data_IF_826609362059
#
_entry.id   IF_826609362059
#
_cell.length_a   1.000
_cell.length_b   1.000
_cell.length_c   1.000
_cell.angle_alpha   90.00
_cell.angle_beta   90.00
_cell.angle_gamma   90.00
#
_symmetry.space_group_name_H-M   'P 1'
#
loop_
_entity.id
_entity.type
_entity.pdbx_description
1 polymer ?
#
# COMPACT_ATOMS: atom_id res chain seq x y z
N UNK A 1 29.61 -10.57 2.66
CA UNK A 1 28.99 -11.50 3.42
C UNK A 1 27.71 -12.12 3.09
N UNK A 2 27.56 -13.05 2.28
CA UNK A 2 26.08 -13.77 1.79
C UNK A 2 25.66 -14.36 3.23
N UNK A 3 24.96 -13.62 3.98
CA UNK A 3 24.11 -14.81 5.20
C UNK A 3 23.06 -15.85 4.18
N UNK A 4 23.57 -17.19 4.64
CA UNK A 4 22.78 -17.93 4.00
C UNK A 4 21.83 -17.97 4.02
N UNK A 5 20.43 -18.11 2.30
CA UNK A 5 18.97 -18.20 2.33
C UNK A 5 18.25 -19.27 3.27
N UNK A 6 17.18 -19.14 3.98
CA UNK A 6 16.69 -20.37 4.07
C UNK A 6 15.61 -20.09 5.58
N UNK A 7 16.40 -19.46 6.64
CA UNK A 7 15.94 -19.60 7.68
C UNK A 7 14.99 -18.30 8.34
N UNK A 8 13.45 -18.25 8.67
CA UNK A 8 12.77 -17.49 8.77
C UNK A 8 13.26 -16.06 9.71
N UNK A 9 13.48 -14.95 10.03
CA UNK A 9 14.07 -13.76 10.47
C UNK A 9 12.90 -13.91 12.37
N UNK A 10 11.86 -14.29 11.65
CA UNK A 10 11.13 -14.57 12.64
C UNK A 10 10.19 -15.80 12.84
N UNK A 11 9.42 -16.27 13.69
CA UNK A 11 9.05 -17.36 13.93
C UNK A 11 7.17 -17.57 14.69
N UNK A 12 7.30 -16.10 14.38
CA UNK A 12 5.93 -15.82 14.59
C UNK A 12 5.79 -14.25 15.24
N UNK A 13 3.96 -14.16 15.41
CA UNK A 13 4.35 -12.47 15.94
C UNK A 13 4.50 -11.98 17.20
N UNK A 14 4.52 -12.90 18.11
CA UNK A 14 5.32 -12.72 19.82
C UNK A 14 6.90 -12.47 19.59
N UNK A 15 7.28 -13.28 18.19
CA UNK A 15 8.75 -13.30 18.06
C UNK A 15 9.03 -12.08 18.00
N UNK A 16 8.50 -11.31 16.75
CA UNK A 16 8.75 -10.04 16.46
C UNK A 16 8.48 -8.87 17.11
N UNK A 17 8.04 -9.31 18.07
CA UNK A 17 7.27 -8.14 19.35
C UNK A 17 8.72 -7.90 19.98
N UNK A 18 8.65 -9.33 20.70
CA UNK A 18 9.93 -9.61 21.43
C UNK A 18 11.37 -9.34 20.75
N UNK A 19 11.56 -9.53 19.80
CA UNK A 19 13.07 -8.95 19.09
C UNK A 19 12.72 -7.45 18.61
N UNK A 20 11.92 -6.59 18.12
CA UNK A 20 11.94 -5.36 17.80
C UNK A 20 11.58 -4.32 19.53
N UNK A 21 10.91 -5.38 20.30
CA UNK A 21 11.08 -4.54 21.88
C UNK A 21 12.15 -4.45 22.59
N UNK A 22 13.05 -6.01 22.15
CA UNK A 22 14.92 -5.66 22.49
C UNK A 22 15.60 -4.96 21.69
N UNK A 23 15.44 -4.55 20.57
CA UNK A 23 16.88 -4.29 19.95
C UNK A 23 16.35 -2.85 19.40
N UNK A 24 15.06 -2.29 19.17
CA UNK A 24 14.63 -0.91 19.13
C UNK A 24 13.97 -0.20 19.72
N UNK A 25 13.59 -0.86 21.01
CA UNK A 25 12.22 -0.39 21.97
C UNK A 25 10.68 -0.02 21.26
N UNK A 26 10.55 0.57 22.11
CA UNK A 26 8.77 0.95 21.40
C UNK A 26 8.80 2.09 20.13
N UNK A 27 10.09 2.51 19.97
CA UNK A 27 10.16 3.42 18.79
C UNK A 27 10.19 2.77 17.60
N UNK A 28 11.12 1.29 17.80
CA UNK A 28 10.90 0.49 16.77
C UNK A 28 9.58 0.09 16.17
N UNK A 29 8.99 -0.33 17.10
CA UNK A 29 7.86 -0.34 16.34
C UNK A 29 6.76 0.38 15.96
N UNK A 30 6.99 1.88 16.22
CA UNK A 30 6.40 2.91 15.57
C UNK A 30 7.36 3.80 14.37
N UNK A 31 7.94 3.02 14.36
CA UNK A 31 9.13 3.36 12.74
C UNK A 31 8.30 3.24 11.63
N UNK A 32 8.53 5.09 11.03
CA UNK A 32 7.88 4.84 9.79
C UNK A 32 6.25 5.10 9.80
N UNK A 33 6.04 5.68 10.84
CA UNK A 33 4.33 6.20 11.38
C UNK A 33 3.84 7.48 10.40
N UNK A 34 4.99 8.09 10.89
CA UNK A 34 5.26 9.52 10.16
C UNK A 34 5.04 9.80 8.28
N UNK A 35 5.80 9.21 7.95
CA UNK A 35 5.80 8.59 6.51
C UNK A 35 4.46 7.89 5.85
N UNK A 36 4.23 7.04 6.90
CA UNK A 36 2.45 6.41 6.73
C UNK A 36 1.46 7.78 7.02
N UNK A 37 1.36 8.19 7.45
CA UNK A 37 0.58 9.31 7.86
C UNK A 37 0.53 10.42 6.23
N UNK A 38 1.81 10.52 6.13
CA UNK A 38 1.96 11.26 4.48
C UNK A 38 1.14 10.34 3.46
N UNK A 39 1.75 9.32 3.81
CA UNK A 39 1.28 8.22 2.79
C UNK A 39 -0.40 8.05 2.42
N UNK A 40 -1.57 7.97 3.80
CA UNK A 40 -2.88 8.08 3.70
C UNK A 40 -3.04 9.07 3.09
N UNK A 41 -2.63 10.33 3.64
CA UNK A 41 -2.74 11.86 3.34
C UNK A 41 -3.32 11.49 1.69
N UNK A 42 -1.87 11.60 1.05
CA UNK A 42 -1.63 11.62 -0.59
C UNK A 42 -2.49 10.92 -0.93
N UNK A 43 -2.67 9.74 -0.75
CA UNK A 43 -3.10 8.36 -1.14
C UNK A 43 -4.86 8.97 -1.08
N UNK A 44 -5.39 9.36 0.15
CA UNK A 44 -6.78 9.36 -0.23
C UNK A 44 -7.49 10.68 -0.76
N UNK A 45 -6.27 11.92 -0.52
CA UNK A 45 -6.57 13.22 -1.33
C UNK A 45 -6.57 12.77 -2.88
N UNK A 46 -5.47 12.08 -3.03
CA UNK A 46 -5.66 11.56 -4.70
C UNK A 46 -7.47 10.81 -4.81
N UNK A 47 -7.16 9.99 -3.99
CA UNK A 47 -8.35 9.25 -4.26
C UNK A 47 -9.48 9.95 -4.45
N UNK A 48 -9.81 11.06 -3.92
CA UNK A 48 -11.18 11.63 -3.69
C UNK A 48 -11.17 12.52 -4.59
N UNK A 49 -9.95 13.09 -4.92
CA UNK A 49 -9.66 14.60 -5.44
C UNK A 49 -9.93 14.21 -7.14
N UNK A 50 -9.60 12.85 -7.72
CA UNK A 50 -9.92 12.37 -8.79
C UNK A 50 -11.05 11.89 -8.49
N UNK A 51 -11.80 10.85 -8.00
CA UNK A 51 -13.12 10.78 -7.89
C UNK A 51 -13.88 11.94 -8.07
N UNK A 52 -13.75 13.13 -7.18
CA UNK A 52 -14.75 14.03 -7.50
C UNK A 52 -14.17 15.32 -8.72
N UNK A 53 -13.07 14.52 -8.91
CA UNK A 53 -12.96 15.19 -10.60
C UNK A 53 -13.55 15.30 -12.19
N UNK A 54 -13.64 13.26 -11.93
CA UNK A 54 -13.95 12.58 -12.65
C UNK A 54 -15.78 12.27 -12.89
N UNK A 55 -16.02 12.25 -11.79
CA UNK A 55 -17.91 11.93 -11.87
C UNK A 55 -18.36 13.16 -12.31
N UNK A 56 -18.01 14.07 -11.91
CA UNK A 56 -19.03 14.90 -12.88
C UNK A 56 -18.77 15.78 -13.86
N UNK A 57 -17.66 14.59 -14.93
CA UNK A 57 -17.29 15.17 -16.17
C UNK A 57 -18.15 13.62 -17.02
N UNK A 58 -18.49 12.97 -15.65
CA UNK A 58 -18.86 11.59 -16.98
C UNK A 58 -20.33 12.21 -17.39
N UNK A 59 -21.09 11.62 -18.35
CA UNK A 59 -22.28 11.78 -18.96
C UNK A 59 -23.40 10.74 -17.81
N UNK A 60 -24.33 11.36 -17.22
CA UNK A 60 -25.11 10.88 -16.30
C UNK A 60 -26.02 9.86 -16.97
N UNK A 61 -26.05 9.30 -17.82
CA UNK A 61 -26.32 8.03 -18.62
C UNK A 61 -24.93 6.86 -18.47
N UNK A 62 -23.73 7.07 -17.93
CA UNK A 62 -22.65 6.51 -18.00
C UNK A 62 -22.45 6.38 -15.86
N UNK A 63 -23.32 6.71 -15.78
CA UNK A 63 -22.79 6.98 -13.84
C UNK A 63 -23.91 5.92 -13.43
N UNK A 64 -25.14 5.42 -14.21
CA UNK A 64 -25.58 4.23 -13.81
C UNK A 64 -25.41 3.06 -14.59
N UNK A 65 -24.66 3.37 -15.38
CA UNK A 65 -23.86 1.97 -15.81
C UNK A 65 -22.84 1.52 -14.61
N UNK A 66 -23.21 -0.09 -14.55
CA UNK A 66 -21.73 -0.18 -13.56
C UNK A 66 -20.55 -0.46 -14.04
N UNK A 67 -20.45 -0.98 -15.40
CA UNK A 67 -18.65 -0.81 -15.78
C UNK A 67 -18.19 -0.06 -15.85
N UNK A 68 -19.17 1.34 -16.28
CA UNK A 68 -18.17 2.45 -16.53
C UNK A 68 -18.27 3.38 -14.84
N UNK A 69 -18.99 2.99 -13.76
CA UNK A 69 -18.80 3.27 -12.10
C UNK A 69 -17.43 2.50 -11.82
N UNK A 70 -17.16 1.32 -12.68
CA UNK A 70 -16.18 0.44 -12.30
C UNK A 70 -15.10 0.41 -12.62
N UNK A 71 -15.31 0.64 -14.05
CA UNK A 71 -13.92 1.42 -14.76
C UNK A 71 -13.51 2.76 -14.03
N UNK A 72 -14.23 3.57 -13.71
CA UNK A 72 -13.78 4.94 -13.07
C UNK A 72 -13.11 4.70 -12.02
N UNK A 73 -13.66 3.78 -11.08
CA UNK A 73 -12.89 3.40 -10.07
C UNK A 73 -11.72 2.89 -9.84
N UNK A 74 -11.86 1.61 -10.75
CA UNK A 74 -10.44 0.83 -11.06
C UNK A 74 -9.72 2.18 -11.38
N UNK A 75 -9.43 2.99 -12.58
CA UNK A 75 -8.74 4.07 -13.05
C UNK A 75 -8.26 4.82 -11.94
N UNK A 76 -9.05 5.29 -10.55
CA UNK A 76 -9.10 6.23 -9.72
C UNK A 76 -8.15 5.26 -8.90
N UNK A 77 -8.11 4.38 -8.42
CA UNK A 77 -7.37 3.22 -7.64
C UNK A 77 -6.18 3.14 -8.00
N UNK A 78 -6.31 2.97 -9.48
CA UNK A 78 -4.86 2.46 -10.22
C UNK A 78 -3.91 3.56 -9.77
N UNK A 79 -4.49 5.25 -10.02
CA UNK A 79 -4.10 6.33 -10.02
C UNK A 79 -3.18 6.93 -9.21
N UNK A 80 -4.12 7.13 -7.98
CA UNK A 80 -3.99 6.84 -6.57
C UNK A 80 -2.70 5.99 -5.86
N UNK A 81 -2.83 4.85 -6.75
CA UNK A 81 -2.17 3.83 -5.74
C UNK A 81 -1.30 3.78 -6.54
N UNK A 82 -0.70 4.38 -8.19
CA UNK A 82 0.68 4.82 -8.66
C UNK A 82 1.62 6.01 -7.94
N UNK A 83 0.75 7.05 -7.95
CA UNK A 83 1.25 8.60 -7.23
C UNK A 83 1.35 8.10 -6.18
N UNK A 84 1.00 7.46 -5.00
CA UNK A 84 1.22 7.37 -3.49
C UNK A 84 2.36 5.89 -3.95
N UNK A 85 2.67 5.27 -4.59
CA UNK A 85 3.66 3.70 -4.37
C UNK A 85 5.13 4.84 -4.30
N UNK A 86 5.69 5.55 -4.41
CA UNK A 86 6.47 5.85 -4.12
C UNK A 86 6.99 6.38 -2.59
N UNK A 87 6.01 6.73 -1.63
CA UNK A 87 5.94 6.52 -0.53
C UNK A 87 5.34 5.65 0.25
N UNK A 88 4.68 4.70 -0.26
CA UNK A 88 4.83 3.46 0.26
C UNK A 88 5.92 2.62 0.10
N UNK A 89 6.81 2.55 -1.07
CA UNK A 89 7.83 1.74 -1.16
C UNK A 89 9.11 2.55 0.15
N UNK A 90 8.83 3.79 0.31
CA UNK A 90 9.86 3.99 1.58
C UNK A 90 9.33 3.91 2.63
N UNK A 91 7.99 3.96 3.23
CA UNK A 91 7.55 3.11 4.09
C UNK A 91 7.75 1.92 4.65
N UNK A 92 7.53 0.97 3.67
CA UNK A 92 7.64 -0.66 3.64
C UNK A 92 9.57 -0.43 4.10
N UNK A 93 10.34 0.01 3.05
CA UNK A 93 11.96 -0.05 3.38
C UNK A 93 12.26 0.55 4.79
N UNK A 94 11.92 1.25 5.82
CA UNK A 94 11.68 2.04 6.85
C UNK A 94 11.50 0.57 7.47
N UNK A 95 10.50 0.41 7.76
CA UNK A 95 9.89 -0.62 8.25
C UNK A 95 10.69 -2.00 8.28
N UNK A 96 10.95 -2.32 7.35
CA UNK A 96 12.47 -3.50 7.37
C UNK A 96 14.00 -3.02 8.10
N UNK A 97 13.80 -2.05 8.04
CA UNK A 97 15.16 -1.25 9.12
C UNK A 97 15.18 -1.40 10.69
N UNK A 98 13.62 -1.91 10.78
CA UNK A 98 14.20 -2.42 12.24
C UNK A 98 14.37 -3.77 12.55
N UNK A 99 15.25 -3.35 13.51
CA UNK A 99 16.05 -3.88 13.74
C UNK A 99 17.62 -4.37 13.09
N UNK A 100 17.44 -3.48 11.66
CA UNK A 100 19.05 -3.58 11.45
C UNK A 100 19.96 -2.36 11.54
N UNK A 101 21.38 -2.58 11.78
CA UNK A 101 22.39 -1.53 12.34
C UNK A 101 22.64 -0.66 11.60
N UNK A 102 22.32 -0.67 10.40
CA UNK A 102 22.32 0.81 9.97
C UNK A 102 20.47 1.12 9.56
N UNK A 103 20.22 2.73 10.17
CA UNK A 103 18.45 3.02 10.77
C UNK A 103 18.87 4.03 9.43
N UNK A 104 17.71 4.41 8.67
CA UNK A 104 17.10 5.47 8.15
C UNK A 104 17.27 6.62 9.50
N UNK A 105 17.32 7.81 9.48
CA UNK A 105 17.22 8.91 10.24
C UNK A 105 16.31 9.44 10.14
N UNK A 106 15.98 9.62 8.66
CA UNK A 106 14.23 10.07 8.17
C UNK A 106 14.11 10.14 6.83
N UNK A 107 12.75 10.46 6.62
CA UNK A 107 11.57 9.49 5.43
C UNK A 107 12.68 10.02 4.34
N UNK A 108 12.59 11.63 4.09
CA UNK A 108 13.92 12.20 3.38
C UNK A 108 15.12 11.20 3.09
N UNK A 109 16.16 11.08 3.97
CA UNK A 109 17.14 10.23 4.36
C UNK A 109 16.86 8.95 2.91
N UNK A 110 15.99 8.24 3.78
CA UNK A 110 15.55 7.24 3.16
C UNK A 110 15.32 7.21 1.63
N UNK A 111 14.42 8.34 1.43
CA UNK A 111 14.03 8.34 0.03
C UNK A 111 15.38 8.95 -1.07
N UNK A 112 16.48 10.27 -0.27
CA UNK A 112 17.22 10.23 -1.07
C UNK A 112 18.18 8.65 -1.28
N UNK A 113 18.42 8.56 -0.30
CA UNK A 113 19.28 7.07 -0.37
C UNK A 113 18.99 6.17 -1.38
N UNK A 114 17.81 5.90 -1.73
CA UNK A 114 17.28 4.78 -2.39
C UNK A 114 17.40 4.83 -4.05
N UNK A 115 16.86 6.87 -4.25
CA UNK A 115 17.33 7.28 -5.44
C UNK A 115 18.54 6.79 -5.78
N UNK A 116 19.31 7.20 -4.66
CA UNK A 116 20.84 7.65 -5.01
C UNK A 116 21.80 5.93 -5.30
N UNK A 117 21.31 5.13 -4.68
CA UNK A 117 21.96 3.57 -4.63
C UNK A 117 21.13 2.96 -5.64
N UNK A 118 19.65 3.00 -5.70
CA UNK A 118 19.16 1.58 -6.27
C UNK A 118 18.49 2.97 -8.01
N UNK A 119 18.47 3.55 -7.48
CA UNK A 119 17.33 4.64 -8.87
C UNK A 119 16.32 4.98 -8.44
N UNK A 120 15.38 5.90 -9.30
CA UNK A 120 14.03 6.23 -9.66
C UNK A 120 13.32 4.64 -9.57
N UNK A 121 13.67 3.93 -10.80
CA UNK A 121 13.25 2.87 -10.82
C UNK A 121 12.84 1.89 -9.90
N UNK A 122 13.50 1.78 -8.78
CA UNK A 122 13.15 1.09 -7.50
C UNK A 122 12.45 1.21 -7.08
N UNK A 123 11.60 2.39 -7.02
CA UNK A 123 10.43 3.10 -6.22
C UNK A 123 9.20 2.33 -6.85
N UNK A 124 9.24 2.13 -7.54
CA UNK A 124 7.81 1.48 -8.37
C UNK A 124 8.11 -0.07 -8.78
N UNK A 125 9.11 -0.73 -8.42
CA UNK A 125 8.99 -1.59 -8.44
C UNK A 125 8.01 -2.30 -7.62
N UNK A 126 7.20 -3.44 -7.94
CA UNK A 126 5.81 -3.95 -7.60
C UNK A 126 4.87 -3.20 -7.84
N UNK A 127 4.81 -2.23 -8.42
CA UNK A 127 3.57 -1.37 -8.90
C UNK A 127 2.57 -2.28 -9.37
N UNK A 128 2.76 -3.06 -10.52
CA UNK A 128 2.17 -4.13 -10.88
C UNK A 128 1.94 -4.77 -10.76
N UNK A 129 2.38 -5.77 -9.47
CA UNK A 129 1.72 -6.68 -8.57
C UNK A 129 1.14 -6.31 -7.83
N UNK A 130 1.06 -4.56 -7.19
CA UNK A 130 -0.45 -4.03 -6.33
C UNK A 130 -1.32 -3.70 -6.97
N UNK A 131 -1.65 -3.79 -8.66
CA UNK A 131 -2.44 -3.66 -9.92
C UNK A 131 -3.26 -4.67 -9.58
N UNK A 132 -2.07 -5.52 -9.50
CA UNK A 132 -2.94 -7.62 -9.87
C UNK A 132 -3.45 -7.50 -8.59
N UNK A 133 -3.04 -7.23 -7.67
CA UNK A 133 -3.45 -7.42 -6.28
C UNK A 133 -5.09 -6.42 -5.96
N UNK A 134 -4.95 -5.73 -6.38
CA UNK A 134 -6.37 -4.95 -5.85
C UNK A 134 -7.34 -5.29 -7.23
N UNK A 135 -7.16 -5.79 -8.32
CA UNK A 135 -7.90 -6.52 -8.99
C UNK A 135 -8.62 -7.32 -8.47
N UNK A 136 -7.45 -8.53 -8.25
CA UNK A 136 -7.85 -9.70 -6.71
C UNK A 136 -8.63 -9.67 -6.07
N UNK A 137 -8.49 -8.73 -4.94
CA UNK A 137 -9.07 -7.95 -3.68
C UNK A 137 -10.53 -7.24 -4.36
N UNK A 138 -10.62 -6.68 -5.70
CA UNK A 138 -11.98 -6.37 -5.79
C UNK A 138 -12.96 -7.65 -6.37
N UNK A 139 -12.21 -8.79 -6.92
CA UNK A 139 -13.02 -9.73 -7.36
C UNK A 139 -13.48 -10.42 -6.13
N UNK A 140 -12.65 -10.69 -5.38
CA UNK A 140 -12.61 -11.25 -4.33
C UNK A 140 -14.00 -10.96 -3.10
N UNK A 141 -14.19 -9.63 -3.04
CA UNK A 141 -14.99 -9.16 -2.77
C UNK A 141 -16.04 -8.97 -3.31
N UNK A 142 -16.37 -8.57 -4.37
CA UNK A 142 -17.83 -8.76 -5.36
C UNK A 142 -18.55 -10.17 -5.55
N UNK A 143 -17.30 -11.42 -5.40
CA UNK A 143 -17.62 -12.61 -5.51
C UNK A 143 -18.33 -13.21 -4.14
N UNK A 144 -18.06 -12.18 -2.76
CA UNK A 144 -18.18 -12.27 -1.73
C UNK A 144 -19.92 -11.42 -1.54
N UNK A 145 -20.09 -10.56 -2.06
CA UNK A 145 -20.92 -10.12 -2.18
C UNK A 145 -22.48 -10.90 -2.91
N UNK A 146 -21.89 -11.64 -3.79
CA UNK A 146 -22.82 -12.32 -4.47
C UNK A 146 -22.84 -13.57 -3.76
N UNK A 147 -22.74 -14.17 -3.18
CA UNK A 147 -22.51 -15.29 -2.33
C UNK A 147 -23.33 -15.19 -1.13
N UNK A 148 -23.05 -13.30 -0.55
CA UNK A 148 -24.12 -13.09 0.41
C UNK A 148 -25.71 -13.06 0.45
N UNK A 149 -25.35 -12.15 -1.31
CA UNK A 149 -26.75 -11.69 -1.64
C UNK A 149 -28.01 -13.37 -1.84
N UNK A 150 -27.00 -14.03 -2.31
CA UNK A 150 -27.44 -15.53 -2.88
C UNK A 150 -27.77 -16.39 -1.38
N UNK A 151 -27.18 -16.37 -0.39
CA UNK A 151 -27.42 -16.78 0.72
C UNK A 151 -28.30 -16.70 1.87
N UNK A 152 -27.67 -15.07 2.14
CA UNK A 152 -28.59 -14.17 3.18
C UNK A 152 -29.97 -13.36 2.52
N UNK A 153 -29.95 -13.23 1.19
CA UNK A 153 -30.72 -12.12 0.60
C UNK A 153 -30.80 -10.93 0.71
N UNK A 154 -29.86 -10.45 1.18
CA UNK A 154 -29.23 -8.99 1.59
C UNK A 154 -27.77 -8.83 1.80
N UNK A 155 -27.61 -7.85 0.86
CA UNK A 155 -26.25 -7.21 1.06
C UNK A 155 -25.86 -6.25 2.78
N UNK A 156 -25.26 -6.95 3.15
CA UNK A 156 -24.89 -5.70 4.58
C UNK A 156 -23.77 -4.93 4.08
#
# INVERSE_FOLDING_TARGET
SAKKGGERQFNGLIDVYKKTLKTDGIAGLYRGFNISCVGIIVYRGLYFGMYDSVKPLMPQSLQDSFLATFALGWAVTTGSGLASYPIDTVRRRMMMTSGAAVKYDSSLHCFREIVANEGVKSLFKGAGANILRAIAGAGVLSGYDYLQVWMFGKKY
#
